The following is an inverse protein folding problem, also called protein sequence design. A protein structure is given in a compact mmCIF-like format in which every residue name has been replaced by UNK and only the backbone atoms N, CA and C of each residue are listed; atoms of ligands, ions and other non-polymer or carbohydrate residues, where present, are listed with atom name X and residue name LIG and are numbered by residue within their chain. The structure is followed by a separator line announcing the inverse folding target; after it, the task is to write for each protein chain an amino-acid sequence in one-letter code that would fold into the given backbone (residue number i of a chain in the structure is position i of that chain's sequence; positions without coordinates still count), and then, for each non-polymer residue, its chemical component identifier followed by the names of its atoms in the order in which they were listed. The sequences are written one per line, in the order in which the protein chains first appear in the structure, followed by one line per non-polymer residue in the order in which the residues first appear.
data_IF_285879946146
#
_entry.id   IF_285879946146
#
_cell.length_a   1.000
_cell.length_b   1.000
_cell.length_c   1.000
_cell.angle_alpha   90.00
_cell.angle_beta   90.00
_cell.angle_gamma   90.00
#
_symmetry.space_group_name_H-M   'P 1'
#
loop_
_entity.id
_entity.type
_entity.pdbx_description
1 polymer ?
#
# COMPACT_ATOMS: atom_id res chain seq x y z
N UNK A 1 13.26 20.32 -9.03
CA UNK A 1 14.64 20.15 -9.49
C UNK A 1 14.29 18.00 -9.81
N UNK A 2 13.29 17.31 -9.14
CA UNK A 2 13.22 16.17 -9.73
C UNK A 2 12.90 16.25 -10.87
N UNK A 3 12.08 17.02 -11.36
CA UNK A 3 11.49 17.16 -12.90
C UNK A 3 12.58 17.36 -13.86
N UNK A 4 13.57 18.22 -12.95
CA UNK A 4 14.38 18.08 -14.19
C UNK A 4 15.78 17.00 -14.57
N UNK A 5 15.56 16.26 -13.44
CA UNK A 5 15.65 15.37 -13.40
C UNK A 5 15.52 13.88 -14.15
N UNK A 6 14.15 13.98 -13.90
CA UNK A 6 13.73 12.50 -15.12
C UNK A 6 14.12 13.19 -16.29
N UNK A 7 13.56 14.90 -16.87
CA UNK A 7 13.77 14.42 -17.69
C UNK A 7 14.59 14.66 -18.65
N UNK A 8 16.05 14.87 -18.12
CA UNK A 8 17.33 14.54 -18.11
C UNK A 8 17.58 12.72 -18.50
N UNK A 9 17.42 12.29 -17.51
CA UNK A 9 17.48 10.55 -17.39
C UNK A 9 16.24 10.12 -18.73
N UNK A 10 15.72 10.92 -18.79
CA UNK A 10 14.62 10.45 -20.08
C UNK A 10 15.49 10.50 -21.42
N UNK A 11 15.89 11.10 -21.81
CA UNK A 11 16.74 11.83 -22.94
C UNK A 11 17.60 10.73 -22.63
N UNK A 12 18.55 10.53 -21.46
CA UNK A 12 20.03 9.76 -21.57
C UNK A 12 19.63 8.35 -21.79
N UNK A 13 18.55 7.58 -21.21
CA UNK A 13 18.64 6.21 -20.91
C UNK A 13 17.22 6.02 -20.93
N UNK A 14 16.63 6.26 -22.31
CA UNK A 14 14.98 5.84 -22.18
C UNK A 14 14.46 4.91 -22.11
N UNK A 15 15.43 3.66 -22.12
CA UNK A 15 14.67 2.26 -22.20
C UNK A 15 14.34 1.90 -20.92
N UNK A 16 15.07 2.44 -20.08
CA UNK A 16 15.94 1.86 -18.84
C UNK A 16 14.21 2.49 -18.11
N UNK A 17 14.14 4.04 -18.15
CA UNK A 17 13.12 4.69 -17.16
C UNK A 17 11.65 3.93 -17.82
N UNK A 18 11.90 3.75 -18.76
CA UNK A 18 10.21 3.19 -19.56
C UNK A 18 10.10 1.95 -18.51
N UNK A 19 11.38 1.17 -18.73
CA UNK A 19 11.39 -0.31 -17.86
C UNK A 19 10.81 -0.03 -16.12
N UNK A 20 11.33 0.94 -15.72
CA UNK A 20 11.19 1.08 -14.38
C UNK A 20 10.02 1.69 -14.24
N UNK A 21 9.18 2.41 -15.10
CA UNK A 21 7.86 2.81 -15.03
C UNK A 21 6.28 1.52 -15.49
N UNK A 22 7.15 1.08 -16.31
CA UNK A 22 6.49 -0.23 -16.59
C UNK A 22 6.42 -1.11 -15.45
N UNK A 23 7.71 -1.06 -14.32
CA UNK A 23 7.61 -2.24 -13.13
C UNK A 23 6.84 -1.40 -12.08
N UNK A 24 6.49 0.03 -12.05
CA UNK A 24 5.81 0.93 -11.07
C UNK A 24 4.53 0.46 -11.19
N UNK A 25 3.98 0.89 -12.32
CA UNK A 25 2.76 0.58 -13.14
C UNK A 25 2.07 -0.76 -13.02
N UNK A 26 2.96 -2.15 -12.86
CA UNK A 26 2.62 -3.38 -12.46
C UNK A 26 2.44 -3.48 -11.09
N UNK A 27 3.09 -3.08 -10.15
CA UNK A 27 2.86 -2.61 -8.84
C UNK A 27 1.55 -2.28 -8.28
N UNK A 28 0.34 -2.23 -9.08
CA UNK A 28 -0.81 -1.74 -8.70
C UNK A 28 -1.52 -3.04 -8.45
N UNK A 29 -1.41 -4.04 -9.50
CA UNK A 29 -1.73 -5.30 -9.53
C UNK A 29 -1.67 -6.40 -8.09
N UNK A 30 -0.43 -5.89 -7.27
CA UNK A 30 -0.06 -6.30 -6.30
C UNK A 30 -0.93 -5.38 -4.84
N UNK A 31 -2.00 -4.55 -5.32
CA UNK A 31 -2.28 -4.38 -3.88
C UNK A 31 -3.91 -5.22 -3.67
N UNK A 32 -3.86 -5.09 -2.63
CA UNK A 32 -5.01 -5.79 -1.32
C UNK A 32 -6.03 -5.70 -2.54
N UNK A 33 -7.21 -6.69 -2.42
CA UNK A 33 -8.35 -7.01 -3.20
C UNK A 33 -9.37 -6.34 -2.34
N UNK A 34 -10.26 -5.45 -3.34
CA UNK A 34 -11.67 -4.69 -2.50
C UNK A 34 -11.86 -5.00 -0.90
N UNK A 35 -12.23 -6.71 -1.31
CA UNK A 35 -12.81 -7.11 0.34
C UNK A 35 -11.92 -6.79 1.60
N UNK A 36 -9.96 -7.03 1.18
CA UNK A 36 -8.79 -6.64 1.97
C UNK A 36 -8.92 -5.02 2.35
N UNK A 37 -8.74 -4.42 1.47
CA UNK A 37 -9.37 -3.20 1.68
C UNK A 37 -10.26 -2.45 2.28
N UNK A 38 -11.51 -2.57 2.12
CA UNK A 38 -12.53 -2.45 2.80
C UNK A 38 -12.29 -3.18 4.21
N UNK A 39 -11.81 -4.21 4.48
CA UNK A 39 -11.34 -4.89 6.04
C UNK A 39 -10.90 -4.19 6.77
N UNK A 40 -9.96 -3.66 6.22
CA UNK A 40 -8.72 -2.70 6.74
C UNK A 40 -9.34 -1.20 6.98
N UNK A 41 -10.00 -0.70 6.26
CA UNK A 41 -10.66 0.31 6.62
C UNK A 41 -12.17 0.26 7.78
N UNK A 42 -12.48 -1.06 7.82
CA UNK A 42 -13.19 -0.88 8.62
C UNK A 42 -12.93 -1.17 10.44
N UNK A 43 -11.60 -1.89 10.07
CA UNK A 43 -11.01 -2.23 11.93
C UNK A 43 -10.16 -0.88 12.03
N UNK A 44 -9.87 -0.40 10.78
CA UNK A 44 -9.53 1.25 11.15
C UNK A 44 -10.71 2.40 11.81
N UNK A 45 -11.48 1.93 11.43
CA UNK A 45 -13.07 2.81 11.58
C UNK A 45 -13.07 2.23 13.45
N UNK A 46 -13.17 1.11 13.51
CA UNK A 46 -13.61 0.52 14.98
C UNK A 46 -12.41 1.03 15.70
N UNK A 47 -11.48 0.67 15.49
CA UNK A 47 -10.17 1.39 16.38
C UNK A 47 -10.39 2.47 16.58
N UNK A 48 -10.85 3.62 15.64
CA UNK A 48 -11.11 5.18 15.67
C UNK A 48 -12.75 5.48 17.14
N UNK A 49 -13.26 4.08 16.54
CA UNK A 49 -14.60 4.27 17.63
C UNK A 49 -14.27 3.89 19.33
N UNK A 50 -13.21 2.70 19.34
CA UNK A 50 -12.69 2.63 20.62
C UNK A 50 -11.71 3.93 21.45
N UNK A 51 -11.13 4.57 20.73
CA UNK A 51 -10.59 5.59 21.47
C UNK A 51 -11.34 6.22 21.49
N UNK A 52 -12.45 6.59 20.66
CA UNK A 52 -13.40 7.90 21.44
C UNK A 52 -14.73 6.98 23.02
N UNK A 53 -14.64 5.80 22.77
CA UNK A 53 -15.40 5.36 23.79
C UNK A 53 -14.14 5.34 24.89
N UNK A 54 -12.88 4.99 24.89
CA UNK A 54 -11.80 5.15 26.43
C UNK A 54 -12.18 6.84 26.82
N UNK A 55 -12.41 7.75 25.77
CA UNK A 55 -11.91 9.13 26.48
C UNK A 55 -13.41 9.38 26.69
N UNK A 56 -14.30 8.77 26.51
CA UNK A 56 -15.87 9.52 26.97
C UNK A 56 -16.08 8.60 28.30
N UNK A 57 -16.24 9.55 29.56
CA UNK A 57 -16.60 9.35 30.98
C UNK A 57 -17.89 9.02 31.24
N UNK A 58 -18.78 9.08 30.07
CA UNK A 58 -19.58 9.16 30.23
C UNK A 58 -20.35 7.96 29.67
N UNK A 59 -21.39 7.02 29.96
CA UNK A 59 -22.09 5.63 29.50
C UNK A 59 -21.83 5.55 28.03
N UNK A 60 -21.26 4.56 27.39
CA UNK A 60 -20.44 4.13 26.15
C UNK A 60 -22.36 4.05 25.47
N UNK A 61 -23.35 4.07 26.12
CA UNK A 61 -24.74 3.77 25.41
C UNK A 61 -25.25 4.97 24.99
N UNK A 62 -24.75 6.01 25.43
CA UNK A 62 -25.47 7.50 25.43
C UNK A 62 -24.61 8.27 24.27
N UNK A 63 -23.18 8.00 23.95
CA UNK A 63 -22.05 8.48 23.29
C UNK A 63 -22.58 8.53 21.98
N UNK A 64 -22.40 9.92 21.53
CA UNK A 64 -22.53 9.90 20.01
C UNK A 64 -21.67 9.97 19.16
N UNK A 65 -21.32 9.68 17.92
CA UNK A 65 -20.43 9.71 16.83
C UNK A 65 -19.94 11.10 16.64
N UNK A 66 -18.72 10.98 16.60
CA UNK A 66 -18.24 12.51 16.40
C UNK A 66 -18.40 13.20 14.96
N UNK A 67 -18.14 13.96 14.42
CA UNK A 67 -17.78 14.65 12.97
C UNK A 67 -17.00 14.12 12.56
N UNK A 68 -15.83 13.78 13.41
CA UNK A 68 -14.49 13.12 12.21
C UNK A 68 -14.80 11.63 11.96
N UNK A 69 -15.32 11.00 12.51
CA UNK A 69 -16.12 9.70 12.85
C UNK A 69 -16.90 9.42 11.62
N UNK A 70 -17.85 10.05 11.61
CA UNK A 70 -18.97 10.49 10.90
C UNK A 70 -18.60 10.42 9.00
N UNK A 71 -17.78 11.77 9.09
CA UNK A 71 -17.48 12.25 7.93
C UNK A 71 -16.18 10.78 7.25
N UNK A 72 -15.72 10.27 8.38
CA UNK A 72 -14.71 8.69 7.71
C UNK A 72 -15.45 7.44 7.54
N UNK A 73 -16.75 7.68 8.18
CA UNK A 73 -17.88 6.26 7.87
C UNK A 73 -18.92 7.28 6.33
N UNK A 74 -18.74 8.52 6.40
CA UNK A 74 -19.30 8.70 5.15
C UNK A 74 -18.21 8.52 3.68
N UNK A 75 -17.17 8.50 4.08
CA UNK A 75 -15.92 8.55 3.39
C UNK A 75 -15.92 7.12 2.64
N UNK A 76 -15.99 6.16 3.49
CA UNK A 76 -15.39 4.92 3.62
C UNK A 76 -16.92 4.28 2.79
N UNK A 77 -18.40 4.40 2.66
CA UNK A 77 -19.52 3.92 2.34
C UNK A 77 -19.18 5.13 0.69
N UNK A 78 -19.02 5.87 0.53
CA UNK A 78 -18.50 6.65 -0.92
C UNK A 78 -17.90 5.72 -1.65
N UNK A 79 -16.57 5.37 -0.91
CA UNK A 79 -15.30 4.64 -1.96
C UNK A 79 -15.51 3.09 -1.53
N UNK A 80 -15.79 2.59 -0.65
CA UNK A 80 -16.45 1.61 -0.34
C UNK A 80 -15.28 0.53 -1.20
N UNK A 81 -14.18 0.02 -0.81
CA UNK A 81 -13.14 -1.00 -1.70
C UNK A 81 -12.30 -0.35 -3.03
N UNK A 82 -12.83 0.90 -3.38
CA UNK A 82 -12.35 1.78 -4.61
C UNK A 82 -11.59 2.46 -3.96
N UNK A 83 -9.87 2.14 -3.71
CA UNK A 83 -8.52 3.27 -2.80
C UNK A 83 -9.22 4.48 -3.01
N UNK A 84 -9.08 5.25 -1.95
CA UNK A 84 -9.34 6.33 -1.44
C UNK A 84 -8.25 7.41 -2.17
N UNK A 85 -7.64 6.76 -3.06
CA UNK A 85 -7.10 7.70 -4.03
C UNK A 85 -7.18 8.15 -5.16
N UNK A 86 -7.70 9.22 -5.05
CA UNK A 86 -7.88 10.62 -5.34
C UNK A 86 -8.23 10.87 -6.97
N UNK A 87 -9.36 10.23 -7.28
CA UNK A 87 -10.04 10.21 -8.64
C UNK A 87 -11.07 12.00 -8.43
N UNK A 88 -10.75 12.17 -7.70
CA UNK A 88 -12.21 13.46 -7.55
C UNK A 88 -11.19 14.75 -7.23
N UNK A 89 -9.89 14.60 -7.16
CA UNK A 89 -9.48 16.04 -7.34
C UNK A 89 -9.04 17.00 -8.68
N UNK A 90 -9.63 16.50 -9.35
CA UNK A 90 -9.34 17.03 -10.75
C UNK A 90 -10.58 17.90 -10.77
N UNK A 91 -10.62 18.70 -9.80
CA UNK A 91 -11.83 20.26 -9.81
C UNK A 91 -10.72 21.33 -9.25
N UNK A 92 -9.71 21.84 -10.24
CA UNK A 92 -9.21 23.09 -9.35
C UNK A 92 -7.53 22.92 -8.95
N UNK A 93 -6.54 23.34 -9.83
CA UNK A 93 -5.16 24.18 -9.56
C UNK A 93 -4.28 23.70 -10.53
N UNK A 94 -3.76 24.05 -11.41
CA UNK A 94 -2.47 24.19 -11.76
C UNK A 94 -1.91 22.84 -12.26
N UNK A 95 -2.40 22.59 -13.75
CA UNK A 95 -1.49 21.34 -14.74
C UNK A 95 0.27 21.42 -14.61
N UNK A 96 0.53 20.79 -13.70
CA UNK A 96 1.96 20.48 -14.07
C UNK A 96 2.23 19.47 -14.96
N UNK A 97 2.78 19.31 -16.49
CA UNK A 97 2.16 18.97 -17.09
C UNK A 97 4.07 17.45 -17.06
N UNK A 98 3.71 17.19 -16.02
CA UNK A 98 4.62 16.26 -15.92
C UNK A 98 4.31 14.93 -14.59
N UNK A 99 3.40 13.84 -14.84
CA UNK A 99 2.82 12.68 -14.85
C UNK A 99 3.01 11.72 -16.22
N UNK A 100 3.81 10.83 -15.92
CA UNK A 100 3.76 9.92 -16.81
C UNK A 100 2.22 9.42 -16.65
N UNK A 101 0.94 9.49 -17.33
CA UNK A 101 -0.02 8.88 -17.36
C UNK A 101 0.29 7.24 -16.70
N UNK A 102 1.06 6.56 -16.84
CA UNK A 102 0.56 5.17 -16.87
C UNK A 102 0.39 4.54 -15.55
N UNK A 103 0.52 4.90 -14.59
CA UNK A 103 -0.19 4.53 -13.16
C UNK A 103 -1.48 4.65 -13.08
N UNK A 104 -1.22 6.26 -12.99
CA UNK A 104 -2.90 6.75 -13.15
C UNK A 104 -4.23 5.90 -13.87
N UNK A 105 -3.64 5.31 -15.58
CA UNK A 105 -4.18 4.67 -16.14
C UNK A 105 -4.42 2.97 -16.04
N UNK A 106 -3.28 2.31 -14.72
CA UNK A 106 -3.85 1.26 -14.38
C UNK A 106 -4.86 0.98 -12.80
N UNK A 107 -3.99 2.24 -12.21
CA UNK A 107 -5.36 2.53 -11.10
C UNK A 107 -6.92 2.83 -12.07
N UNK A 108 -7.00 3.64 -12.44
CA UNK A 108 -8.49 3.63 -13.04
C UNK A 108 -8.59 2.47 -13.95
N UNK A 109 -8.07 1.71 -14.25
CA UNK A 109 -8.89 0.19 -15.14
C UNK A 109 -8.72 -0.40 -13.67
N UNK A 110 -7.85 -0.76 -12.55
CA UNK A 110 -8.37 -1.58 -11.59
C UNK A 110 -9.65 -1.13 -10.87
N UNK A 111 -9.59 0.26 -10.30
CA UNK A 111 -11.10 0.66 -9.74
C UNK A 111 -12.17 0.21 -10.76
N UNK A 112 -12.25 0.71 -12.24
CA UNK A 112 -13.54 0.33 -12.86
C UNK A 112 -13.93 -1.27 -13.13
N UNK A 113 -12.68 -2.12 -12.80
CA UNK A 113 -12.95 -3.71 -13.55
C UNK A 113 -13.77 -4.10 -11.60
N UNK A 114 -13.22 -3.10 -10.66
CA UNK A 114 -13.82 -3.29 -9.43
C UNK A 114 -15.44 -2.84 -9.30
N UNK A 115 -15.49 -1.46 -10.08
CA UNK A 115 -16.85 -1.01 -10.33
C UNK A 115 -18.02 -1.89 -10.99
N UNK A 116 -17.17 -3.05 -12.24
CA UNK A 116 -17.87 -3.67 -12.73
C UNK A 116 -18.58 -4.96 -12.08
N UNK A 117 -17.88 -5.48 -11.08
CA UNK A 117 -18.31 -6.84 -10.41
C UNK A 117 -19.58 -6.86 -9.75
N UNK A 118 -20.09 -7.73 -9.73
CA UNK A 118 -21.71 -7.94 -9.35
C UNK A 118 -21.43 -8.55 -8.15
N UNK A 119 -21.06 -8.73 -7.70
CA UNK A 119 -20.62 -8.80 -6.13
C UNK A 119 -20.45 -7.40 -5.28
N UNK A 120 -19.60 -6.84 -5.78
CA UNK A 120 -18.71 -5.76 -5.61
C UNK A 120 -20.41 -4.55 -5.49
N UNK A 121 -20.83 -4.10 -5.93
CA UNK A 121 -21.97 -3.64 -6.25
C UNK A 121 -23.21 -4.14 -5.42
N UNK A 122 -23.37 -5.13 -5.40
CA UNK A 122 -24.46 -6.04 -4.64
C UNK A 122 -24.14 -5.56 -2.81
N UNK A 123 -22.72 -5.49 -2.76
CA UNK A 123 -22.27 -5.85 -0.92
C UNK A 123 -22.23 -4.49 -0.70
N UNK A 124 -21.89 -3.51 -1.52
CA UNK A 124 -21.45 -1.45 -1.24
C UNK A 124 -23.10 -1.54 -1.35
N UNK A 125 -24.11 -1.97 -2.08
CA UNK A 125 -25.53 -1.18 -2.06
C UNK A 125 -26.07 -1.55 -0.59
N UNK A 126 -25.45 -3.12 0.16
CA UNK A 126 -26.01 -3.45 1.07
C UNK A 126 -25.25 -2.82 2.38
N UNK A 127 -24.28 -2.44 2.15
CA UNK A 127 -23.13 -1.78 2.86
C UNK A 127 -23.77 -0.30 2.95
N UNK A 128 -23.81 0.39 2.07
CA UNK A 128 -24.93 1.93 2.09
C UNK A 128 -25.84 2.09 2.70
N UNK A 129 -27.02 1.29 2.80
CA UNK A 129 -28.39 0.50 3.04
C UNK A 129 -28.00 0.49 4.77
N UNK A 130 -26.97 -0.41 5.32
CA UNK A 130 -26.35 -0.28 7.01
C UNK A 130 -26.14 0.81 7.32
N UNK A 131 -25.50 1.58 6.52
CA UNK A 131 -24.76 2.65 7.31
C UNK A 131 -25.40 4.11 6.77
N UNK A 132 -26.76 3.83 6.68
CA UNK A 132 -27.46 4.89 6.67
C UNK A 132 -27.43 5.93 7.68
N UNK A 133 -27.50 6.95 7.97
CA UNK A 133 -27.13 7.89 8.99
C UNK A 133 -28.42 8.82 9.51
N UNK A 134 -29.42 8.63 8.61
CA UNK A 134 -30.97 9.20 8.72
C UNK A 134 -31.87 8.89 9.03
N UNK A 135 -31.65 7.16 10.08
CA UNK A 135 -32.47 6.61 10.46
C UNK A 135 -32.37 6.70 12.11
N UNK A 136 -33.42 6.88 12.91
CA UNK A 136 -33.24 7.14 14.37
C UNK A 136 -32.29 6.04 15.12
N UNK A 137 -31.26 7.09 15.76
CA UNK A 137 -30.38 6.16 16.29
C UNK A 137 -29.26 5.60 15.45
N UNK A 138 -29.05 6.51 14.04
CA UNK A 138 -27.68 5.99 13.51
C UNK A 138 -26.41 6.82 13.87
N UNK A 139 -26.71 7.80 14.93
CA UNK A 139 -25.45 8.62 15.40
C UNK A 139 -25.16 7.75 16.93
N UNK A 140 -25.92 6.89 17.04
CA UNK A 140 -25.29 6.34 18.66
C UNK A 140 -24.06 5.64 18.48
N UNK A 141 -23.18 5.53 19.00
CA UNK A 141 -21.29 4.97 18.75
C UNK A 141 -21.73 3.64 18.84
N UNK A 142 -22.27 2.86 20.06
CA UNK A 142 -22.55 1.73 20.03
C UNK A 142 -23.46 0.95 18.72
N UNK A 143 -24.20 1.60 18.26
CA UNK A 143 -25.08 1.13 16.73
C UNK A 143 -23.73 1.24 15.73
N UNK A 144 -23.13 2.10 15.94
CA UNK A 144 -22.12 1.74 14.77
C UNK A 144 -20.69 1.10 15.37
N UNK A 145 -20.16 0.73 16.39
CA UNK A 145 -19.44 -0.07 16.67
C UNK A 145 -19.98 -1.67 16.03
N UNK A 146 -21.69 -1.84 16.47
CA UNK A 146 -21.96 -3.30 16.34
C UNK A 146 -22.28 -3.49 14.33
N UNK A 147 -22.67 -2.00 13.63
CA UNK A 147 -22.52 -2.35 12.42
C UNK A 147 -21.19 -2.58 11.82
N UNK A 148 -20.34 -2.28 12.56
CA UNK A 148 -18.74 -2.36 11.86
C UNK A 148 -18.74 -3.60 12.49
N UNK A 149 -18.54 -3.93 13.29
CA UNK A 149 -18.16 -5.44 13.75
C UNK A 149 -18.90 -7.21 13.10
N UNK A 150 -20.28 -6.39 12.65
CA UNK A 150 -20.90 -6.99 11.52
C UNK A 150 -20.60 -7.59 9.97
N UNK A 151 -20.10 -6.40 9.93
CA UNK A 151 -19.36 -6.11 8.61
C UNK A 151 -17.92 -6.13 8.56
N UNK A 152 -17.40 -6.34 9.17
CA UNK A 152 -15.71 -6.99 9.75
C UNK A 152 -16.07 -8.17 9.43
N UNK A 153 -16.92 -9.27 10.31
CA UNK A 153 -17.05 -10.44 10.72
C UNK A 153 -17.41 -11.08 8.87
N UNK A 154 -18.12 -10.81 8.23
CA UNK A 154 -18.32 -11.13 6.72
C UNK A 154 -17.58 -10.83 5.84
N UNK A 155 -17.08 -9.94 6.11
CA UNK A 155 -15.44 -9.67 5.03
C UNK A 155 -14.66 -10.37 5.49
N UNK A 156 -14.60 -10.70 6.86
CA UNK A 156 -13.48 -11.76 7.52
C UNK A 156 -13.47 -13.11 6.63
N UNK A 157 -14.42 -13.78 6.71
CA UNK A 157 -15.26 -14.89 5.92
C UNK A 157 -14.97 -15.19 4.70
N UNK A 158 -15.13 -13.97 4.12
CA UNK A 158 -15.03 -13.78 2.48
C UNK A 158 -13.40 -13.61 2.12
N UNK A 159 -12.82 -12.86 3.02
CA UNK A 159 -11.00 -13.17 2.53
C UNK A 159 -10.44 -14.09 3.15
N UNK A 160 -11.54 -15.19 3.96
CA UNK A 160 -10.50 -16.53 4.00
C UNK A 160 -10.37 -17.41 2.83
N UNK A 161 -11.61 -17.10 1.60
CA UNK A 161 -11.63 -17.79 0.87
C UNK A 161 -10.54 -17.37 -0.51
N UNK A 162 -10.28 -16.29 -0.14
CA UNK A 162 -9.70 -15.81 -1.36
C UNK A 162 -7.88 -16.56 -1.87
N UNK A 163 -7.27 -16.57 -2.84
CA UNK A 163 -6.41 -17.68 -3.02
C UNK A 163 -4.55 -16.74 -2.44
N UNK A 164 -4.39 -18.04 -1.80
CA UNK A 164 -3.25 -17.44 -0.73
C UNK A 164 -1.96 -17.11 -1.87
N UNK A 165 -2.13 -17.31 -3.57
CA UNK A 165 -1.10 -16.74 -4.17
C UNK A 165 -1.74 -16.99 -5.38
N UNK A 166 -1.17 -15.98 -6.73
CA UNK A 166 -1.52 -16.36 -8.04
C UNK A 166 0.09 -16.17 -8.50
N UNK A 167 -0.15 -16.53 -10.34
CA UNK A 167 0.64 -16.22 -10.89
C UNK A 167 0.92 -14.72 -10.94
N UNK A 168 2.37 -14.58 -11.53
CA UNK A 168 2.58 -13.08 -12.03
C UNK A 168 1.93 -12.61 -13.54
N UNK A 169 1.87 -13.72 -14.50
CA UNK A 169 1.26 -13.89 -15.64
C UNK A 169 -0.01 -13.08 -15.86
N UNK A 170 -0.95 -14.28 -14.80
CA UNK A 170 -2.11 -13.82 -14.82
C UNK A 170 -2.64 -11.97 -14.88
N UNK A 171 -1.09 -11.44 -14.13
CA UNK A 171 -1.95 -10.19 -13.55
C UNK A 171 -0.99 -8.87 -14.33
N UNK A 172 -0.05 -9.42 -14.41
CA UNK A 172 1.44 -8.39 -14.82
C UNK A 172 1.94 -9.06 -15.85
N UNK A 173 1.78 -9.23 -17.42
CA UNK A 173 2.34 -9.54 -18.21
C UNK A 173 4.13 -8.96 -18.12
N UNK A 174 3.80 -7.68 -18.51
CA UNK A 174 5.29 -7.08 -17.91
C UNK A 174 6.64 -7.92 -17.54
N UNK A 175 5.98 -7.81 -15.86
CA UNK A 175 6.72 -8.49 -15.04
C UNK A 175 7.06 -9.70 -15.45
N UNK A 176 6.18 -10.50 -16.02
CA UNK A 176 6.50 -12.16 -16.32
C UNK A 176 7.25 -12.30 -17.36
N UNK A 177 7.53 -11.36 -18.68
CA UNK A 177 8.21 -11.11 -19.54
C UNK A 177 9.73 -10.37 -19.31
N UNK A 178 9.63 -9.73 -17.83
CA UNK A 178 10.68 -8.96 -18.25
C UNK A 178 12.13 -9.61 -17.88
N UNK A 179 12.94 -9.10 -18.16
CA UNK A 179 14.40 -10.20 -18.16
C UNK A 179 15.62 -9.40 -18.48
N UNK A 180 16.55 -9.16 -17.96
CA UNK A 180 17.93 -8.41 -18.04
C UNK A 180 18.41 -8.16 -19.39
N UNK A 181 17.85 -8.88 -20.60
CA UNK A 181 18.11 -8.50 -21.74
C UNK A 181 16.94 -7.26 -21.93
N UNK A 182 15.97 -7.24 -21.82
CA UNK A 182 14.91 -5.94 -21.77
C UNK A 182 15.26 -4.31 -21.44
N UNK A 183 15.89 -4.76 -20.10
CA UNK A 183 16.68 -3.34 -19.77
C UNK A 183 17.99 -4.08 -18.31
N UNK A 184 18.77 -3.22 -18.43
CA UNK A 184 19.30 -3.26 -17.27
C UNK A 184 19.04 -2.46 -15.67
N UNK A 185 18.01 -3.15 -15.16
CA UNK A 185 17.50 -2.69 -14.23
C UNK A 185 18.11 -2.92 -12.52
N UNK A 186 18.61 -2.33 -11.54
CA UNK A 186 18.71 -2.71 -10.41
C UNK A 186 18.01 -3.17 -9.50
N UNK A 187 18.33 -4.01 -8.54
CA UNK A 187 17.67 -4.31 -7.46
C UNK A 187 16.55 -3.48 -6.39
N UNK A 188 15.29 -3.41 -6.32
CA UNK A 188 14.99 -1.97 -5.67
C UNK A 188 15.91 -2.18 -4.01
N UNK A 189 15.79 -0.83 -4.25
CA UNK A 189 16.71 -0.61 -2.65
C UNK A 189 18.59 -0.93 -2.79
N UNK A 190 19.16 -1.32 -4.14
CA UNK A 190 20.34 -1.52 -4.18
C UNK A 190 21.16 0.02 -3.97
N UNK A 191 20.65 1.25 -3.87
CA UNK A 191 21.01 2.20 -4.11
C UNK A 191 21.15 2.34 -2.16
N UNK A 192 20.28 1.88 -1.52
CA UNK A 192 20.52 1.92 -0.16
C UNK A 192 21.16 1.59 0.91
N UNK A 193 22.37 0.77 -0.13
CA UNK A 193 23.66 0.47 0.22
C UNK A 193 24.83 0.87 0.59
N UNK A 194 25.50 0.59 1.55
CA UNK A 194 26.78 0.89 1.50
C UNK A 194 27.73 0.18 0.56
N UNK A 195 28.51 1.32 -0.75
CA UNK A 195 28.61 0.80 -1.69
C UNK A 195 30.20 0.46 -1.73
N UNK A 196 31.16 -0.45 -1.42
CA UNK A 196 32.10 -0.61 -1.58
C UNK A 196 32.89 -0.31 -2.76
N UNK A 197 32.19 -1.05 -3.87
CA UNK A 197 32.29 -1.21 -5.17
C UNK A 197 31.44 -0.55 -5.67
N UNK A 198 31.50 -0.41 -7.39
CA UNK A 198 30.16 0.27 -8.32
C UNK A 198 29.84 -0.91 -8.45
N UNK A 199 29.94 -2.46 -8.05
CA UNK A 199 28.98 -3.42 -8.15
C UNK A 199 27.74 -2.96 -7.73
N UNK A 200 26.24 -3.58 -8.74
CA UNK A 200 24.89 -3.34 -8.22
C UNK A 200 24.25 -5.18 -8.63
N UNK A 201 23.49 -5.43 -7.95
CA UNK A 201 22.70 -6.35 -8.48
C UNK A 201 21.63 -5.97 -9.04
N UNK A 202 21.53 -6.51 -10.39
CA UNK A 202 20.82 -6.28 -11.61
C UNK A 202 19.61 -7.20 -11.52
N UNK A 203 18.64 -6.84 -11.78
CA UNK A 203 17.51 -8.01 -12.07
C UNK A 203 17.49 -8.87 -13.39
N UNK A 204 17.56 -10.05 -12.70
CA UNK A 204 17.39 -10.79 -14.17
C UNK A 204 15.68 -11.47 -14.48
N UNK A 205 15.04 -11.73 -13.44
CA UNK A 205 14.12 -11.83 -13.61
C UNK A 205 12.79 -11.67 -12.67
N UNK A 206 11.62 -11.48 -12.38
CA UNK A 206 10.73 -11.81 -11.54
C UNK A 206 10.27 -13.32 -11.72
N UNK A 207 10.14 -13.82 -10.16
CA UNK A 207 9.31 -15.56 -10.06
C UNK A 207 8.25 -15.21 -10.19
N UNK A 208 7.68 -16.82 -10.85
CA UNK A 208 6.56 -16.20 -11.62
C UNK A 208 5.17 -16.39 -10.51
N UNK A 209 5.82 -16.56 -9.26
CA UNK A 209 4.57 -16.86 -8.48
C UNK A 209 4.77 -15.46 -7.33
N UNK A 210 3.37 -15.32 -6.84
CA UNK A 210 3.21 -14.38 -5.91
C UNK A 210 2.60 -14.67 -4.52
N UNK A 211 2.98 -14.61 -3.31
CA UNK A 211 2.44 -15.37 -1.76
C UNK A 211 1.98 -13.95 -1.25
N UNK A 212 0.72 -14.30 -0.93
CA UNK A 212 -0.22 -13.51 -0.29
C UNK A 212 0.21 -13.77 1.22
N UNK A 213 0.43 -12.95 2.06
CA UNK A 213 0.70 -12.93 3.59
C UNK A 213 0.19 -11.58 4.47
N UNK A 214 -0.57 -12.32 5.58
CA UNK A 214 -1.08 -10.69 6.40
C UNK A 214 0.03 -10.66 7.45
N UNK A 215 0.61 -8.89 7.42
CA UNK A 215 1.40 -8.56 8.15
C UNK A 215 0.25 -7.38 8.94
N UNK A 216 0.28 -7.61 10.23
CA UNK A 216 -0.71 -6.93 11.45
C UNK A 216 -1.72 -6.31 10.88
N UNK A 217 -2.56 -7.83 10.26
CA UNK A 217 -3.84 -7.18 10.17
C UNK A 217 -4.34 -7.16 8.64
N UNK A 218 -3.40 -6.72 8.33
CA UNK A 218 -2.86 -6.08 6.70
C UNK A 218 -2.42 -6.99 5.33
N UNK A 219 -2.74 -7.27 4.39
CA UNK A 219 -2.31 -8.34 3.43
C UNK A 219 -1.37 -7.28 2.64
N UNK A 220 -0.91 -8.26 2.21
CA UNK A 220 0.91 -8.10 1.56
C UNK A 220 0.99 -8.69 0.36
N UNK A 221 1.82 -8.69 -0.27
CA UNK A 221 2.07 -9.44 -1.62
C UNK A 221 3.75 -9.63 -1.69
N UNK A 222 3.86 -11.10 -1.55
CA UNK A 222 5.38 -11.29 -1.32
C UNK A 222 6.10 -11.74 -2.75
N UNK A 223 6.91 -11.06 -2.82
CA UNK A 223 7.43 -11.12 -4.53
C UNK A 223 8.80 -11.32 -4.43
N UNK A 224 9.28 -12.36 -5.19
CA UNK A 224 10.80 -12.95 -5.30
C UNK A 224 11.28 -12.13 -6.62
N UNK A 225 12.42 -11.83 -6.78
CA UNK A 225 13.25 -11.33 -7.86
C UNK A 225 14.68 -12.22 -7.77
N UNK A 226 14.35 -12.46 -8.80
CA UNK A 226 16.26 -13.27 -9.05
C UNK A 226 17.10 -12.12 -9.65
N UNK A 227 18.37 -11.95 -9.15
CA UNK A 227 19.35 -10.78 -9.41
C UNK A 227 20.25 -12.06 -10.57
N UNK A 228 20.88 -11.32 -11.47
CA UNK A 228 22.05 -11.61 -12.32
C UNK A 228 23.14 -12.55 -11.59
N UNK A 229 23.15 -12.18 -10.03
CA UNK A 229 23.80 -12.82 -9.63
C UNK A 229 23.77 -14.57 -9.21
N UNK A 230 22.32 -15.33 -9.83
CA UNK A 230 22.14 -15.96 -9.39
C UNK A 230 20.94 -16.20 -8.20
N UNK A 231 21.15 -15.10 -7.05
CA UNK A 231 20.28 -15.16 -5.69
C UNK A 231 19.01 -14.83 -5.64
N UNK A 232 17.92 -15.11 -5.22
CA UNK A 232 16.69 -15.08 -4.77
C UNK A 232 16.67 -14.02 -4.21
N UNK A 233 15.71 -12.37 -4.24
CA UNK A 233 15.81 -12.19 -3.24
C UNK A 233 14.03 -11.70 -3.27
N UNK A 234 13.45 -11.99 -1.42
CA UNK A 234 12.15 -11.97 -1.22
C UNK A 234 12.02 -10.03 -1.15
N UNK A 235 10.55 -9.95 -1.91
CA UNK A 235 9.73 -8.29 -1.65
C UNK A 235 8.78 -8.71 -0.82
N UNK A 236 8.47 -7.43 0.12
CA UNK A 236 7.44 -7.20 0.51
C UNK A 236 6.48 -6.33 -0.31
N UNK A 237 5.25 -6.18 -0.75
CA UNK A 237 4.89 -5.31 -1.32
C UNK A 237 3.60 -4.68 -0.69
N UNK A 238 3.67 -4.41 0.24
CA UNK A 238 2.72 -3.43 0.87
C UNK A 238 1.55 -1.86 0.72
N UNK A 239 0.75 -1.98 0.99
CA UNK A 239 -0.47 -0.74 0.21
C UNK A 239 -0.85 -0.41 2.05
N UNK A 240 0.47 0.48 2.18
CA UNK A 240 0.07 1.52 3.29
C UNK A 240 -0.53 2.77 3.09
N UNK A 241 -1.56 2.61 2.86
CA UNK A 241 -3.25 3.42 3.27
C UNK A 241 -2.50 4.92 4.17
N UNK A 242 -2.06 4.48 4.88
CA UNK A 242 -1.32 5.72 5.78
C UNK A 242 -0.57 7.03 5.88
N UNK A 243 -0.56 7.51 4.21
CA UNK A 243 0.54 8.07 3.07
C UNK A 243 -0.11 9.54 3.80
N UNK A 244 -0.84 10.28 4.42
CA UNK A 244 -0.10 11.64 5.04
C UNK A 244 0.75 11.43 6.68
N UNK A 245 0.59 9.95 7.31
CA UNK A 245 1.72 9.71 8.13
C UNK A 245 2.99 8.50 7.17
N UNK A 246 2.48 8.74 5.94
CA UNK A 246 3.13 7.45 5.36
C UNK A 246 4.92 7.73 5.51
N UNK A 247 5.54 7.14 5.52
CA UNK A 247 6.90 7.44 5.57
C UNK A 247 7.09 6.93 6.73
N UNK A 248 6.31 6.44 7.95
CA UNK A 248 6.85 5.95 9.13
C UNK A 248 7.74 4.95 9.27
N UNK A 249 7.72 3.82 8.90
CA UNK A 249 8.77 2.66 8.38
C UNK A 249 10.19 3.75 7.82
N UNK A 250 9.92 3.97 6.61
CA UNK A 250 10.56 4.84 6.32
C UNK A 250 11.93 5.80 7.48
N UNK A 251 11.36 6.45 8.21
CA UNK A 251 11.53 7.34 8.97
C UNK A 251 12.57 6.42 10.25
N UNK A 252 11.40 5.60 10.59
CA UNK A 252 12.00 4.47 11.42
C UNK A 252 13.40 4.09 11.23
N UNK A 253 13.57 3.62 9.66
CA UNK A 253 14.56 2.80 9.29
C UNK A 253 15.81 3.72 9.09
N UNK A 254 15.48 5.10 9.03
CA UNK A 254 16.38 6.16 8.64
C UNK A 254 17.09 6.69 10.44
N UNK A 255 15.97 6.45 10.98
CA UNK A 255 16.62 6.91 12.65
C UNK A 255 17.68 5.36 13.15
N UNK A 256 17.40 3.83 12.69
CA UNK A 256 18.05 3.10 13.28
C UNK A 256 19.19 2.93 12.04
N UNK A 257 19.51 3.68 11.05
CA UNK A 257 20.83 3.86 10.44
C UNK A 257 21.47 4.94 11.15
N UNK A 258 20.76 6.30 11.74
CA UNK A 258 21.78 7.22 12.17
C UNK A 258 21.95 6.25 13.55
N UNK A 259 21.51 5.57 14.36
CA UNK A 259 21.69 4.85 15.39
C UNK A 259 23.00 3.96 15.19
N UNK A 260 22.86 3.47 14.32
CA UNK A 260 24.26 2.09 13.79
C UNK A 260 25.84 3.07 13.39
N UNK A 261 25.36 4.37 12.66
CA UNK A 261 26.43 4.97 12.76
C UNK A 261 27.15 5.76 13.87
N UNK A 262 26.17 5.84 15.09
CA UNK A 262 26.57 6.28 16.14
C UNK A 262 26.88 5.48 17.17
N UNK A 263 26.18 3.99 16.98
CA UNK A 263 26.82 2.74 17.31
C UNK A 263 28.66 2.24 17.23
N UNK A 264 28.71 2.30 15.86
CA UNK A 264 29.83 2.16 15.25
C UNK A 264 31.10 3.27 15.75
N UNK A 265 30.96 4.47 15.96
CA UNK A 265 31.35 5.94 16.49
C UNK A 265 31.76 5.38 18.07
N UNK A 266 31.00 4.98 18.88
CA UNK A 266 31.16 4.99 20.50
C UNK A 266 31.76 3.76 20.24
N UNK A 267 33.21 3.80 21.25
CA UNK A 267 34.43 2.68 21.06
C UNK A 267 33.78 1.40 21.96
N UNK A 268 32.67 1.52 23.14
CA UNK A 268 32.27 0.16 23.71
C UNK A 268 31.35 -0.50 22.69
N UNK A 269 30.31 0.38 22.02
CA UNK A 269 29.29 -0.34 21.08
C UNK A 269 30.27 -1.07 19.87
N UNK A 270 31.19 -0.29 19.01
CA UNK A 270 31.92 -0.92 18.41
C UNK A 270 32.84 -2.38 18.61
N UNK A 271 33.25 -1.60 19.69
CA UNK A 271 33.85 -2.79 20.19
C UNK A 271 33.06 -4.70 20.40
N UNK A 272 31.47 -4.38 20.87
CA UNK A 272 30.76 -5.20 20.56
C UNK A 272 30.38 -5.59 19.52
N UNK A 273 30.48 -5.09 18.62
CA UNK A 273 30.11 -5.02 17.18
C UNK A 273 28.12 -5.21 17.48
N UNK A 274 27.85 -4.13 18.03
CA UNK A 274 26.38 -3.71 18.04
C UNK A 274 25.37 -3.07 16.79
N UNK A 275 24.95 -3.64 15.81
CA UNK A 275 24.08 -2.92 15.08
C UNK A 275 22.90 -3.56 14.84
N UNK A 276 21.93 -2.92 14.77
CA UNK A 276 20.44 -3.19 14.27
C UNK A 276 20.08 -3.33 12.94
N UNK A 277 19.63 -3.81 12.42
CA UNK A 277 19.06 -4.58 11.39
C UNK A 277 18.19 -3.70 10.82
N UNK A 278 18.54 -2.93 9.77
CA UNK A 278 17.87 -2.49 8.59
C UNK A 278 17.38 -2.69 7.92
N UNK A 279 16.09 -2.82 7.54
CA UNK A 279 15.47 -3.35 5.92
C UNK A 279 15.21 -2.32 5.17
N UNK A 280 15.36 -2.57 3.76
CA UNK A 280 15.60 -1.94 2.49
C UNK A 280 13.37 -1.40 2.15
N UNK A 281 13.33 -0.28 2.18
CA UNK A 281 12.11 0.04 2.21
C UNK A 281 12.05 1.35 0.54
N UNK A 282 11.53 1.17 -0.15
CA UNK A 282 11.62 1.86 -1.43
C UNK A 282 9.82 2.00 -1.73
N UNK A 283 9.72 3.35 -1.43
CA UNK A 283 8.45 4.32 -1.99
C UNK A 283 8.16 3.61 -3.68
N UNK A 284 7.30 3.10 -3.91
CA UNK A 284 6.74 2.69 -5.45
C UNK A 284 5.67 3.50 -5.90
N UNK A 285 5.25 3.73 -5.18
CA UNK A 285 3.17 4.76 -6.09
C UNK A 285 3.47 6.15 -4.32
N UNK A 286 3.11 7.38 -4.67
CA UNK A 286 2.82 8.23 -3.41
C UNK A 286 1.69 7.76 -2.80
#
# INVERSE_FOLDING_TARGET
MCSKIMHMQRDLRPTILSCLEGIVDQMVWFRENWYEEVLRQLRAGLAKCYAISFDNRSSVSEATITPHTLNFVKKLVSTFGIGVENFSSSSGGVSGAYSGNAGSDALARRAQATAQDPIFQKMKSQFSTDFDFSVPGAMKLQNLIQKLKKWIKILEAKTKLLPKSFLIEEKCRFLSNFSRSTAEVELPGEFLLPKHSHYCVLIQRFMPRVEIVNKHGAAARRLFIRGHNGKVYPYLVVNDSGLADARREERVLQLLRMLNHLLGKHKETSRRFLNMTVQRVVAVSP
#
